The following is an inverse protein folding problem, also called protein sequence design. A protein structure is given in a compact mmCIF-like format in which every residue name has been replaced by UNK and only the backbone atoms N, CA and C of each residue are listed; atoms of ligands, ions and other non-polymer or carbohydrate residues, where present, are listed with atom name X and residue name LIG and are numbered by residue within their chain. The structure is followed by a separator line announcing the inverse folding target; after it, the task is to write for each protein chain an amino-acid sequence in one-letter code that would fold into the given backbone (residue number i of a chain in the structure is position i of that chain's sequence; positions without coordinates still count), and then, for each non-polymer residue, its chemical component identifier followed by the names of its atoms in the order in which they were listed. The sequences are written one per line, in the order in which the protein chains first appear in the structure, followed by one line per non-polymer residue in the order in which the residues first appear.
data_IF_457431041948
#
_entry.id   IF_457431041948
#
_cell.length_a   1.000
_cell.length_b   1.000
_cell.length_c   1.000
_cell.angle_alpha   90.00
_cell.angle_beta   90.00
_cell.angle_gamma   90.00
#
_symmetry.space_group_name_H-M   'P 1'
#
loop_
_entity.id
_entity.type
_entity.pdbx_description
1 polymer ?
#
# COMPACT_ATOMS: atom_id res chain seq x y z
N UNK A 1 2.73 0.93 13.70
CA UNK A 1 3.59 0.09 13.46
C UNK A 1 4.61 0.16 11.73
N UNK A 2 5.88 0.02 11.72
CA UNK A 2 6.21 0.42 9.90
C UNK A 2 6.39 -0.55 9.50
N UNK A 3 5.61 -1.84 9.60
CA UNK A 3 5.50 -3.03 9.02
C UNK A 3 4.41 -3.01 7.99
N UNK A 4 4.54 -3.24 6.84
CA UNK A 4 3.75 -3.58 5.89
C UNK A 4 3.41 -5.37 5.67
N UNK A 5 2.22 -5.65 4.78
CA UNK A 5 1.84 -6.88 4.30
C UNK A 5 2.89 -7.61 3.65
N UNK A 6 3.41 -8.39 4.62
CA UNK A 6 4.42 -9.88 3.74
C UNK A 6 3.72 -10.93 2.84
N UNK A 7 5.27 -11.24 1.91
CA UNK A 7 4.66 -12.40 1.29
C UNK A 7 4.66 -13.38 1.69
N UNK A 8 4.09 -13.95 2.87
CA UNK A 8 4.66 -15.10 3.78
C UNK A 8 3.24 -16.18 3.82
N UNK A 9 2.40 -15.89 2.86
CA UNK A 9 1.28 -16.98 2.89
C UNK A 9 0.79 -16.72 1.47
N UNK A 10 0.53 -18.00 0.63
CA UNK A 10 -0.64 -17.92 -0.74
C UNK A 10 -1.51 -16.74 -0.93
N UNK A 11 -2.26 -16.31 0.21
CA UNK A 11 -3.15 -14.90 0.14
C UNK A 11 -2.27 -14.01 -0.37
N UNK A 12 -1.22 -13.82 0.48
CA UNK A 12 -0.08 -12.33 0.61
C UNK A 12 0.13 -12.66 -1.28
N UNK A 13 0.71 -13.79 -1.55
CA UNK A 13 1.25 -13.68 -3.10
C UNK A 13 0.41 -13.47 -4.18
N UNK A 14 -1.10 -13.80 -3.63
CA UNK A 14 -2.22 -13.57 -4.63
C UNK A 14 -2.44 -12.45 -4.72
N UNK A 15 -2.10 -11.01 -4.25
CA UNK A 15 -2.37 -10.03 -3.97
C UNK A 15 -1.54 -9.21 -4.76
N UNK A 16 -0.44 -9.49 -5.47
CA UNK A 16 0.67 -8.45 -6.43
C UNK A 16 1.02 -7.01 -5.87
N UNK A 17 1.49 -6.52 -6.20
CA UNK A 17 1.66 -4.69 -5.70
C UNK A 17 0.91 -4.63 -4.95
N UNK A 18 1.50 -3.81 -3.59
CA UNK A 18 0.54 -3.12 -2.39
C UNK A 18 1.15 -1.73 -2.26
N UNK A 19 0.69 -0.49 -2.55
CA UNK A 19 0.42 0.81 -2.55
C UNK A 19 0.23 1.24 -0.84
N UNK A 20 1.32 1.87 0.06
CA UNK A 20 0.81 2.42 1.32
C UNK A 20 0.89 3.89 0.87
N UNK A 21 -0.28 4.39 1.46
CA UNK A 21 -0.52 5.94 1.64
C UNK A 21 -0.26 6.52 3.49
N UNK A 22 0.17 7.25 3.73
CA UNK A 22 0.26 7.78 5.19
C UNK A 22 -0.67 8.44 4.86
N UNK A 23 -2.17 8.35 5.36
CA UNK A 23 -3.31 8.92 5.66
C UNK A 23 -3.43 10.22 6.91
N UNK A 24 -3.90 11.45 6.52
CA UNK A 24 -3.06 12.41 7.74
C UNK A 24 -5.37 12.65 8.39
N UNK A 25 -6.18 12.19 8.24
CA UNK A 25 -6.87 12.13 8.82
C UNK A 25 -7.92 12.77 7.74
N UNK A 26 -8.00 13.14 6.60
CA UNK A 26 -8.74 13.87 6.04
C UNK A 26 -8.12 13.74 4.82
N UNK A 27 -8.49 13.62 3.23
CA UNK A 27 -8.91 13.95 2.03
C UNK A 27 -9.90 14.90 1.91
N UNK A 28 -9.62 15.65 1.77
CA UNK A 28 -10.62 17.23 1.11
C UNK A 28 -9.85 18.63 0.47
N UNK A 29 -8.91 18.13 0.13
CA UNK A 29 -7.80 18.80 -0.90
C UNK A 29 -7.03 17.82 -1.70
N UNK A 30 -7.63 18.66 -3.00
CA UNK A 30 -7.38 17.92 -4.32
C UNK A 30 -6.02 17.65 -4.35
N UNK A 31 -5.11 18.55 -3.68
CA UNK A 31 -3.57 17.67 -3.26
C UNK A 31 -3.26 16.23 -3.26
N UNK A 32 -4.22 16.37 -1.94
CA UNK A 32 -4.31 14.58 -1.10
C UNK A 32 -5.06 13.55 -2.38
N UNK A 33 -5.91 13.94 -3.17
CA UNK A 33 -6.47 13.33 -3.77
C UNK A 33 -5.28 12.62 -5.23
N UNK A 34 -4.75 13.57 -5.81
CA UNK A 34 -3.44 13.53 -6.39
C UNK A 34 -2.09 12.61 -5.94
N UNK A 35 -1.79 12.89 -4.58
CA UNK A 35 -1.05 12.08 -4.56
C UNK A 35 -1.77 10.70 -4.05
N UNK A 36 -2.84 10.32 -3.78
CA UNK A 36 -3.43 8.75 -3.62
C UNK A 36 -3.49 8.24 -4.65
N UNK A 37 -3.83 9.19 -5.90
CA UNK A 37 -4.05 8.62 -7.31
C UNK A 37 -2.65 8.30 -8.00
N UNK A 38 -1.34 9.42 -7.59
CA UNK A 38 -0.04 8.94 -7.37
C UNK A 38 0.29 7.34 -6.96
N UNK A 39 -0.13 7.13 -5.49
CA UNK A 39 0.65 6.15 -4.78
C UNK A 39 -0.04 4.89 -5.42
N UNK A 40 -1.34 4.70 -5.87
CA UNK A 40 -1.92 3.70 -7.05
C UNK A 40 -0.88 3.48 -8.38
N UNK A 41 -1.21 4.31 -8.88
CA UNK A 41 -0.52 4.65 -10.34
C UNK A 41 -0.99 3.58 -11.30
N UNK A 42 -0.72 3.26 -12.19
CA UNK A 42 -1.61 2.49 -13.21
C UNK A 42 -1.43 1.22 -13.04
N UNK A 43 -1.19 0.20 -11.75
CA UNK A 43 -1.57 -1.10 -11.88
C UNK A 43 -1.67 -1.99 -10.92
N UNK A 44 -1.44 -0.71 -9.44
CA UNK A 44 -1.65 -1.18 -8.49
C UNK A 44 -2.86 -1.10 -8.30
N UNK A 45 -3.80 -2.70 -7.48
CA UNK A 45 -5.25 -2.78 -7.20
C UNK A 45 -5.46 -2.32 -5.50
N UNK A 46 -4.39 -2.23 -4.67
CA UNK A 46 -4.49 -2.69 -3.43
C UNK A 46 -4.03 -1.57 -2.31
N UNK A 47 -4.34 0.00 -1.54
CA UNK A 47 -3.95 0.27 -1.62
C UNK A 47 -4.23 0.45 0.22
N UNK A 48 -2.75 0.38 1.08
CA UNK A 48 -3.28 0.34 2.40
C UNK A 48 -3.14 2.21 2.99
N UNK A 49 -3.94 2.29 3.77
CA UNK A 49 -4.49 3.36 4.36
C UNK A 49 -3.50 3.25 5.75
N UNK A 50 -2.66 3.63 6.22
CA UNK A 50 -1.85 3.85 6.88
C UNK A 50 -2.67 4.24 8.37
N UNK A 51 -3.21 3.62 9.53
CA UNK A 51 -3.65 4.22 10.41
C UNK A 51 -5.53 4.01 10.00
N UNK A 52 -5.73 4.02 8.93
CA UNK A 52 -6.72 4.01 8.81
C UNK A 52 -7.73 2.77 8.06
N UNK A 53 -7.24 1.86 7.32
CA UNK A 53 -7.43 0.75 6.64
C UNK A 53 -7.16 0.22 5.22
N UNK A 54 -7.60 -0.57 4.30
CA UNK A 54 -7.43 -0.84 3.36
C UNK A 54 -8.61 -0.56 2.13
N UNK A 55 -8.06 -0.37 0.70
CA UNK A 55 -8.81 0.08 -0.62
C UNK A 55 -8.43 -1.22 -1.31
N UNK A 56 -9.64 -2.15 -1.71
CA UNK A 56 -9.06 -3.49 -2.69
C UNK A 56 -10.14 -2.20 -3.82
N UNK A 57 -9.45 -2.54 -5.16
CA UNK A 57 -9.86 -1.81 -6.63
C UNK A 57 -10.06 -3.61 -7.42
N UNK A 58 -10.82 -2.78 -8.31
CA UNK A 58 -10.86 -4.26 -9.24
C UNK A 58 -11.78 -4.11 -10.51
N UNK A 59 -11.63 -4.12 -11.42
CA UNK A 59 -12.38 -4.01 -12.86
C UNK A 59 -13.44 -4.49 -12.61
N UNK A 60 -14.12 -5.47 -12.13
CA UNK A 60 -15.60 -5.88 -11.46
C UNK A 60 -15.69 -5.78 -9.80
N UNK A 61 -16.28 -5.78 -9.10
CA UNK A 61 -16.93 -5.87 -8.22
C UNK A 61 -16.30 -7.61 -7.33
N UNK A 62 -16.77 -8.23 -8.27
CA UNK A 62 -15.90 -9.61 -8.00
C UNK A 62 -14.16 -9.67 -7.83
N UNK A 63 -13.49 -8.85 -8.52
CA UNK A 63 -11.97 -8.71 -8.17
C UNK A 63 -11.82 -8.27 -7.28
N UNK A 64 -12.41 -6.94 -6.43
CA UNK A 64 -12.24 -5.77 -5.97
C UNK A 64 -12.75 -6.96 -4.49
N UNK A 65 -13.63 -7.92 -4.61
CA UNK A 65 -14.08 -8.90 -3.38
C UNK A 65 -12.98 -10.06 -3.29
N UNK A 66 -12.68 -10.39 -4.12
CA UNK A 66 -11.36 -11.26 -4.02
C UNK A 66 -10.15 -10.94 -3.67
N UNK A 67 -9.57 -10.02 -4.23
CA UNK A 67 -8.98 -9.15 -3.47
C UNK A 67 -8.84 -8.69 -1.96
N UNK A 68 -9.91 -8.21 -1.38
CA UNK A 68 -10.04 -8.07 0.20
C UNK A 68 -10.12 -9.15 0.61
N UNK A 69 -10.62 -10.06 0.26
CA UNK A 69 -10.34 -11.41 0.89
C UNK A 69 -9.34 -12.12 0.92
N UNK A 70 -8.44 -11.79 0.31
CA UNK A 70 -7.07 -12.35 0.22
C UNK A 70 -6.02 -11.71 1.16
N UNK A 71 -6.49 -10.29 1.08
CA UNK A 71 -6.30 -9.41 2.06
C UNK A 71 -6.08 -9.77 3.44
N UNK A 72 -7.30 -10.07 3.55
CA UNK A 72 -7.70 -10.40 5.22
C UNK A 72 -7.25 -11.24 5.48
N UNK A 73 -7.51 -12.80 4.45
CA UNK A 73 -6.79 -13.80 5.22
C UNK A 73 -5.07 -13.57 5.29
N UNK A 74 -4.38 -13.09 4.27
CA UNK A 74 -3.08 -12.75 4.93
C UNK A 74 -2.61 -11.92 5.89
N UNK A 75 -3.50 -10.97 6.30
CA UNK A 75 -3.47 -10.32 7.56
C UNK A 75 -2.97 -10.74 8.55
N UNK A 76 -4.16 -11.64 8.78
CA UNK A 76 -4.72 -13.25 9.66
C UNK A 76 -3.09 -13.91 10.29
N UNK A 77 -2.97 -14.20 9.00
CA UNK A 77 -1.63 -15.07 8.98
C UNK A 77 -0.57 -14.52 9.50
N UNK A 78 -0.55 -13.15 9.23
CA UNK A 78 0.98 -12.29 9.69
C UNK A 78 0.92 -11.69 11.03
N UNK A 79 -0.49 -11.27 11.36
CA UNK A 79 -1.04 -11.47 13.03
C UNK A 79 -0.59 -12.69 13.48
N UNK A 80 -0.97 -13.69 13.12
CA UNK A 80 -0.88 -14.91 14.03
C UNK A 80 0.38 -15.36 14.11
N UNK A 81 1.33 -15.24 13.30
CA UNK A 81 2.70 -15.61 12.99
C UNK A 81 3.39 -14.57 14.34
N UNK A 82 3.09 -13.71 14.62
CA UNK A 82 3.91 -12.09 15.56
C UNK A 82 4.74 -11.36 14.56
N UNK A 83 4.66 -11.63 13.13
CA UNK A 83 5.87 -11.19 11.94
C UNK A 83 5.69 -9.75 11.68
N UNK A 84 6.94 -9.16 12.32
CA UNK A 84 6.88 -7.88 11.65
C UNK A 84 7.89 -7.46 10.85
N UNK A 85 8.49 -6.99 9.21
CA UNK A 85 9.73 -6.61 9.16
C UNK A 85 9.75 -5.27 9.85
N UNK A 86 11.29 -5.35 10.04
CA UNK A 86 12.03 -4.42 9.66
C UNK A 86 12.42 -3.56 8.68
N UNK A 87 12.38 -2.40 8.35
CA UNK A 87 12.37 -1.75 6.76
C UNK A 87 13.65 -2.39 6.14
N UNK A 88 13.15 -2.92 5.06
CA UNK A 88 14.12 -3.69 4.24
C UNK A 88 13.52 -3.89 2.75
N UNK A 89 14.33 -3.08 2.00
CA UNK A 89 14.02 -2.94 0.63
C UNK A 89 13.33 -1.91 0.22
N UNK A 90 13.59 -0.52 0.00
CA UNK A 90 13.01 0.68 -0.42
C UNK A 90 14.01 0.09 -1.79
N UNK A 91 13.70 -0.67 -2.73
CA UNK A 91 13.85 -0.95 -4.58
C UNK A 91 13.11 0.07 -5.26
N UNK A 92 13.80 1.16 -5.08
CA UNK A 92 13.98 2.20 -6.35
C UNK A 92 12.54 2.37 -7.18
N UNK A 93 12.17 4.01 -6.69
CA UNK A 93 11.80 4.76 -7.83
C UNK A 93 12.01 5.99 -7.66
N UNK A 94 12.64 7.22 -7.96
CA UNK A 94 13.65 8.00 -7.76
C UNK A 94 12.69 9.69 -6.83
N UNK A 95 13.26 10.23 -6.18
CA UNK A 95 13.33 11.19 -5.82
C UNK A 95 14.46 12.34 -6.43
N UNK A 96 14.58 13.33 -7.62
CA UNK A 96 15.75 13.66 -8.23
C UNK A 96 16.28 14.37 -7.23
N UNK A 97 17.47 14.81 -6.54
CA UNK A 97 18.13 15.46 -6.24
C UNK A 97 18.27 17.02 -6.89
N UNK A 98 17.54 18.05 -6.63
CA UNK A 98 17.53 19.67 -7.50
C UNK A 98 18.52 20.24 -6.71
N UNK A 99 19.63 20.88 -7.68
CA UNK A 99 20.45 21.10 -7.18
C UNK A 99 20.83 22.72 -6.84
N UNK A 100 21.85 22.89 -6.03
CA UNK A 100 21.58 24.06 -5.45
C UNK A 100 21.31 25.39 -5.91
N UNK A 101 20.96 26.39 -4.95
CA UNK A 101 21.32 27.88 -5.44
C UNK A 101 21.99 28.18 -3.82
N UNK A 102 23.22 28.48 -3.75
CA UNK A 102 24.18 29.53 -3.19
C UNK A 102 23.50 30.79 -3.21
N UNK A 103 22.80 31.66 -3.10
CA UNK A 103 23.51 33.07 -2.61
C UNK A 103 23.08 33.86 -1.54
#
# INVERSE_FOLDING_TARGET
MRCGLLPISRAALLLGDVAYFDFRGEVEDEADRVELQKCLGPTCKILVLRNHGVLALGDTAEEAFYSIFHLQAACEVQVSAGLRVGAGSERGRGSAASPGKMH
#
